data_IF_125639804780
#
_entry.id   IF_125639804780
#
_cell.length_a   1.000
_cell.length_b   1.000
_cell.length_c   1.000
_cell.angle_alpha   90.00
_cell.angle_beta   90.00
_cell.angle_gamma   90.00
#
_symmetry.space_group_name_H-M   'P 1'
#
loop_
_entity.id
_entity.type
_entity.pdbx_description
1 polymer ?
#
# COMPACT_ATOMS: atom_id res chain seq x y z
N UNK A 1 -21.89 -27.77 1.07
CA UNK A 1 -20.69 -26.86 0.71
C UNK A 1 -19.56 -27.94 0.43
N UNK A 2 -19.38 -27.37 -0.79
CA UNK A 2 -18.31 -27.69 -1.41
C UNK A 2 -17.11 -28.14 -1.63
N UNK A 3 -16.39 -26.88 -0.59
CA UNK A 3 -15.09 -27.10 -0.36
C UNK A 3 -14.42 -26.70 -1.33
N UNK A 4 -15.24 -25.45 -2.08
CA UNK A 4 -14.01 -25.02 -3.79
C UNK A 4 -14.42 -23.32 -3.33
N UNK A 5 -13.69 -22.26 -3.97
CA UNK A 5 -14.03 -21.14 -3.89
C UNK A 5 -13.92 -20.78 -5.50
N UNK A 6 -14.26 -19.49 -6.10
CA UNK A 6 -14.64 -19.21 -7.42
C UNK A 6 -13.48 -17.90 -7.19
N UNK A 7 -12.26 -17.87 -8.34
CA UNK A 7 -11.12 -16.49 -8.52
C UNK A 7 -11.15 -16.79 -9.90
N UNK A 8 -11.36 -15.06 -9.85
CA UNK A 8 -11.19 -14.73 -11.54
C UNK A 8 -12.29 -15.87 -11.70
N UNK A 9 -13.11 -16.20 -11.89
CA UNK A 9 -14.47 -16.78 -12.91
C UNK A 9 -13.52 -18.46 -12.93
N UNK A 10 -12.39 -19.06 -12.43
CA UNK A 10 -11.82 -20.18 -12.18
C UNK A 10 -12.27 -20.87 -10.73
N UNK A 11 -12.91 -22.29 -10.61
CA UNK A 11 -13.02 -23.19 -9.44
C UNK A 11 -11.65 -23.77 -8.94
N UNK A 12 -11.70 -23.75 -7.61
CA UNK A 12 -10.40 -23.99 -7.15
C UNK A 12 -10.81 -24.59 -5.97
N UNK A 13 -10.06 -25.86 -5.64
CA UNK A 13 -10.38 -26.71 -4.53
C UNK A 13 -9.66 -26.24 -3.15
N UNK A 14 -10.29 -26.05 -1.83
CA UNK A 14 -9.42 -24.90 -0.44
C UNK A 14 -8.85 -26.83 -0.20
N UNK A 15 -7.78 -25.98 0.55
CA UNK A 15 -6.88 -27.36 2.05
C UNK A 15 -8.13 -27.61 3.25
N UNK A 16 -8.58 -26.60 3.32
CA UNK A 16 -9.30 -26.53 4.50
C UNK A 16 -10.75 -25.67 4.31
N UNK A 17 -11.89 -26.45 4.74
CA UNK A 17 -13.38 -25.45 4.64
C UNK A 17 -13.90 -25.34 6.05
N UNK A 18 -12.77 -25.86 7.22
CA UNK A 18 -13.15 -25.85 8.74
C UNK A 18 -13.48 -24.35 9.26
N UNK A 19 -14.27 -24.19 9.36
CA UNK A 19 -14.58 -22.39 9.63
C UNK A 19 -15.72 -22.44 10.84
N UNK A 20 -15.50 -22.85 11.90
CA UNK A 20 -16.80 -23.60 12.85
C UNK A 20 -17.59 -22.51 13.77
N UNK A 21 -16.85 -21.43 13.70
CA UNK A 21 -17.47 -19.93 14.58
C UNK A 21 -18.78 -19.72 13.39
N UNK A 22 -18.15 -19.68 11.95
CA UNK A 22 -19.26 -19.28 10.96
C UNK A 22 -20.73 -19.64 10.74
N UNK A 23 -21.72 -18.64 11.23
CA UNK A 23 -23.16 -18.83 10.54
C UNK A 23 -23.36 -18.26 8.87
N UNK A 24 -23.41 -19.33 8.42
CA UNK A 24 -24.03 -19.40 7.10
C UNK A 24 -24.85 -18.01 6.48
N UNK A 25 -25.69 -17.79 7.38
CA UNK A 25 -26.66 -16.99 7.18
C UNK A 25 -26.40 -15.66 7.70
N UNK A 26 -25.11 -15.63 8.70
CA UNK A 26 -24.89 -14.06 8.93
C UNK A 26 -23.61 -14.28 8.82
N UNK A 27 -22.43 -14.40 8.09
CA UNK A 27 -20.88 -14.94 7.57
C UNK A 27 -19.89 -13.71 8.57
N UNK A 28 -20.41 -12.61 8.61
CA UNK A 28 -19.79 -11.50 9.03
C UNK A 28 -19.99 -11.35 10.39
N UNK A 29 -21.00 -12.17 11.33
CA UNK A 29 -21.06 -11.81 12.86
C UNK A 29 -20.20 -12.75 13.30
N UNK A 30 -19.56 -12.10 14.37
CA UNK A 30 -18.39 -12.77 15.41
C UNK A 30 -18.97 -13.20 16.46
N UNK A 31 -18.26 -13.93 16.86
CA UNK A 31 -18.87 -14.77 18.30
C UNK A 31 -18.09 -13.74 19.27
N UNK A 32 -19.15 -13.92 20.66
CA UNK A 32 -18.21 -12.81 21.59
C UNK A 32 -16.89 -12.96 22.17
N UNK A 33 -16.39 -14.31 22.12
CA UNK A 33 -15.14 -14.19 21.91
C UNK A 33 -14.33 -13.55 20.80
N UNK A 34 -14.40 -13.77 19.73
CA UNK A 34 -13.57 -13.16 18.58
C UNK A 34 -14.12 -11.49 18.61
N UNK A 35 -15.17 -11.91 19.07
CA UNK A 35 -15.65 -9.49 18.60
C UNK A 35 -14.74 -9.14 20.40
N UNK A 36 -14.69 -9.70 21.48
CA UNK A 36 -13.72 -10.01 22.31
C UNK A 36 -12.08 -9.71 22.64
N UNK A 37 -11.86 -10.07 21.59
CA UNK A 37 -10.68 -10.51 20.89
C UNK A 37 -9.88 -9.34 20.50
N UNK A 38 -11.36 -8.77 19.37
CA UNK A 38 -10.84 -7.50 18.04
C UNK A 38 -10.85 -6.04 19.71
N UNK A 39 -12.08 -6.53 20.03
CA UNK A 39 -11.97 -5.20 20.65
C UNK A 39 -10.61 -4.97 22.02
N UNK A 40 -10.39 -5.78 22.22
CA UNK A 40 -8.75 -5.73 22.94
C UNK A 40 -7.41 -5.25 22.04
N UNK A 41 -7.39 -6.15 20.83
CA UNK A 41 -6.65 -5.40 20.16
C UNK A 41 -7.10 -4.12 19.50
N UNK A 42 -7.92 -3.07 19.23
CA UNK A 42 -7.99 -2.24 18.52
C UNK A 42 -7.76 -1.18 20.39
N UNK A 43 -8.44 -1.61 21.46
CA UNK A 43 -7.94 -0.63 23.03
C UNK A 43 -6.85 -0.55 22.62
N UNK A 44 -5.74 -1.89 22.44
CA UNK A 44 -4.11 -2.11 22.42
C UNK A 44 -3.47 -0.94 22.01
N UNK A 45 -4.18 -0.38 20.49
CA UNK A 45 -3.67 0.01 19.39
C UNK A 45 -3.84 1.26 19.89
N UNK A 46 -5.26 2.22 20.15
CA UNK A 46 -5.80 3.13 20.02
C UNK A 46 -5.55 3.75 21.73
N UNK A 47 -5.12 2.98 22.84
CA UNK A 47 -5.14 3.36 24.08
C UNK A 47 -3.43 3.50 24.45
N UNK A 48 -3.12 3.40 23.27
CA UNK A 48 -1.17 3.46 23.04
C UNK A 48 -0.54 4.75 23.37
N UNK A 49 -0.37 5.63 24.29
CA UNK A 49 0.48 6.80 23.83
C UNK A 49 1.67 6.86 23.53
N UNK A 50 2.49 5.90 23.59
CA UNK A 50 3.53 5.81 23.12
C UNK A 50 3.69 5.64 20.94
N UNK A 51 2.09 4.84 20.96
CA UNK A 51 2.41 4.79 19.54
C UNK A 51 1.58 5.99 19.04
N UNK A 52 0.16 6.58 19.43
CA UNK A 52 0.09 7.63 19.33
C UNK A 52 1.09 8.85 18.69
N UNK A 53 2.08 9.14 20.00
CA UNK A 53 3.26 9.69 19.95
C UNK A 53 4.30 9.37 18.92
N UNK A 54 4.37 8.51 18.28
CA UNK A 54 5.06 8.04 17.34
C UNK A 54 4.26 8.06 16.13
N UNK A 55 3.15 8.32 15.82
CA UNK A 55 2.04 8.39 15.11
C UNK A 55 1.77 9.97 14.38
N UNK A 56 1.93 10.57 15.72
CA UNK A 56 2.23 12.17 15.18
C UNK A 56 3.16 12.80 14.89
N UNK A 57 4.72 11.88 15.51
CA UNK A 57 5.83 12.69 14.65
C UNK A 57 6.09 12.05 13.21
N UNK A 58 5.72 10.63 12.91
CA UNK A 58 5.63 10.82 11.21
C UNK A 58 4.52 11.67 10.59
N UNK A 59 3.25 11.97 11.15
CA UNK A 59 2.89 13.11 10.70
C UNK A 59 3.66 14.32 10.64
N UNK A 60 3.81 14.64 11.23
CA UNK A 60 4.52 16.25 11.75
C UNK A 60 5.97 16.33 10.38
N UNK A 61 6.91 15.18 10.50
CA UNK A 61 8.43 15.07 10.26
C UNK A 61 8.19 14.14 8.84
N UNK A 62 7.38 13.54 8.89
CA UNK A 62 7.41 12.22 7.63
C UNK A 62 6.88 12.99 5.85
N UNK A 63 7.25 12.36 5.01
CA UNK A 63 6.91 12.58 4.08
C UNK A 63 7.24 11.71 2.94
N UNK A 64 5.85 11.61 1.43
CA UNK A 64 5.92 10.65 1.01
C UNK A 64 7.07 10.46 -0.08
N UNK A 65 7.83 11.54 0.08
CA UNK A 65 8.97 11.82 -0.55
C UNK A 65 9.84 12.41 -0.31
N UNK A 66 11.16 12.98 -0.34
CA UNK A 66 11.98 13.81 0.21
C UNK A 66 13.32 14.04 -0.70
N UNK A 67 13.73 15.15 -0.85
CA UNK A 67 14.87 15.66 -2.10
C UNK A 67 15.98 15.99 -1.19
N UNK A 68 17.15 15.09 -0.99
CA UNK A 68 18.12 15.63 0.40
C UNK A 68 19.51 15.22 -0.90
N UNK A 69 20.75 16.64 -1.06
CA UNK A 69 21.48 16.49 -1.05
C UNK A 69 21.86 15.35 -2.74
N UNK A 70 21.02 16.05 -3.68
CA UNK A 70 20.90 15.75 -4.55
C UNK A 70 20.13 14.29 -4.73
N UNK A 71 19.87 13.95 -3.72
CA UNK A 71 19.09 12.53 -3.54
C UNK A 71 17.75 12.59 -3.69
N UNK A 72 16.53 12.07 -4.47
CA UNK A 72 15.20 11.70 -4.08
C UNK A 72 15.03 9.83 -3.27
N UNK A 73 14.10 10.84 -2.51
CA UNK A 73 14.23 9.72 -0.92
C UNK A 73 12.63 8.97 -1.19
N UNK A 74 12.31 8.05 -1.67
CA UNK A 74 11.16 7.75 -0.91
C UNK A 74 10.66 6.06 -0.78
N UNK A 75 10.05 5.37 -0.18
CA UNK A 75 9.43 3.91 0.45
C UNK A 75 9.57 3.21 -0.72
N UNK A 76 8.42 3.28 -1.64
CA UNK A 76 8.87 1.62 -2.47
C UNK A 76 8.91 2.27 -3.90
N UNK A 77 7.86 2.93 -4.33
CA UNK A 77 7.58 3.14 -5.79
C UNK A 77 6.87 4.21 -6.61
N UNK A 78 7.51 4.28 -7.65
CA UNK A 78 6.76 5.68 -8.11
C UNK A 78 5.96 4.37 -9.73
N UNK A 79 4.72 4.43 -9.26
CA UNK A 79 3.84 3.97 -10.28
C UNK A 79 4.19 4.31 -11.67
N UNK A 80 4.69 3.49 -12.55
CA UNK A 80 4.61 3.12 -14.12
C UNK A 80 4.32 2.24 -14.98
N UNK A 81 3.78 2.92 -16.20
CA UNK A 81 2.91 2.06 -17.51
C UNK A 81 3.99 0.91 -17.84
N UNK A 82 3.46 -0.10 -18.92
CA UNK A 82 4.30 -1.06 -18.79
C UNK A 82 5.51 -0.33 -20.18
N UNK A 83 4.76 0.38 -20.56
CA UNK A 83 6.01 1.15 -21.45
C UNK A 83 7.39 2.46 -20.64
N UNK A 84 7.42 2.40 -19.37
CA UNK A 84 8.00 2.97 -18.56
C UNK A 84 7.31 4.29 -18.49
N UNK A 85 6.83 4.71 -18.72
CA UNK A 85 5.98 6.16 -18.45
C UNK A 85 5.10 5.97 -17.32
N UNK A 86 5.23 7.50 -16.42
CA UNK A 86 4.27 7.70 -15.22
C UNK A 86 3.10 7.38 -15.31
N UNK A 87 2.54 6.49 -14.53
CA UNK A 87 1.39 5.89 -14.33
C UNK A 87 0.30 6.79 -13.59
N UNK A 88 -1.11 6.90 -14.20
CA UNK A 88 -1.63 8.05 -13.72
C UNK A 88 -2.37 7.07 -12.39
N UNK A 89 -2.84 7.20 -11.37
CA UNK A 89 -3.30 6.88 -10.44
C UNK A 89 -4.64 7.66 -9.99
N UNK A 90 -6.04 7.10 -9.93
CA UNK A 90 -6.75 7.42 -9.00
C UNK A 90 -6.88 7.76 -7.79
N UNK A 91 -6.84 8.70 -6.95
CA UNK A 91 -6.87 9.09 -5.63
C UNK A 91 -8.21 9.31 -4.69
N UNK A 92 -9.46 9.75 -5.72
CA UNK A 92 -10.24 9.94 -5.26
C UNK A 92 -11.04 10.12 -6.64
N UNK A 93 -12.31 9.61 -6.42
CA UNK A 93 -13.31 9.63 -7.71
C UNK A 93 -13.07 10.96 -9.05
N UNK A 94 -12.84 10.29 -10.36
CA UNK A 94 -12.27 11.49 -11.21
C UNK A 94 -10.75 12.23 -10.74
N UNK A 95 -10.05 11.81 -10.13
CA UNK A 95 -8.99 12.51 -9.72
C UNK A 95 -7.82 11.36 -10.00
N UNK A 96 -7.30 11.71 -10.73
CA UNK A 96 -6.02 11.08 -11.63
C UNK A 96 -4.45 11.49 -11.60
N UNK A 97 -3.84 11.36 -10.56
CA UNK A 97 -2.48 12.32 -10.67
C UNK A 97 -1.08 11.12 -10.43
N UNK A 98 -0.08 11.16 -11.10
CA UNK A 98 1.39 10.86 -11.48
C UNK A 98 2.32 11.22 -10.76
N UNK A 99 3.31 10.52 -10.81
CA UNK A 99 4.51 11.39 -10.45
C UNK A 99 4.79 12.10 -9.02
N UNK A 100 5.18 13.05 -9.17
CA UNK A 100 5.55 14.24 -7.64
C UNK A 100 4.25 14.46 -7.31
N UNK A 101 3.24 14.54 -7.71
CA UNK A 101 1.96 15.42 -7.56
C UNK A 101 1.36 14.56 -6.95
N UNK A 102 1.29 13.14 -7.36
CA UNK A 102 0.45 11.95 -6.77
C UNK A 102 1.27 11.56 -5.35
N UNK A 103 2.20 11.60 -5.36
CA UNK A 103 2.77 11.32 -3.49
C UNK A 103 2.91 12.45 -3.01
N UNK A 104 2.77 13.80 -3.11
CA UNK A 104 2.36 14.95 -2.70
C UNK A 104 1.24 15.46 -1.83
N UNK A 105 0.02 14.77 -2.98
CA UNK A 105 -1.22 14.47 -2.33
C UNK A 105 -2.19 13.59 -1.02
N UNK A 106 -0.83 11.93 -2.00
CA UNK A 106 -1.40 11.48 -0.89
C UNK A 106 -0.69 11.47 0.15
N UNK A 107 0.56 12.36 0.48
CA UNK A 107 1.25 12.70 1.67
C UNK A 107 -0.18 13.97 2.64
N UNK A 108 -0.94 14.62 1.51
CA UNK A 108 -1.63 15.64 1.99
C UNK A 108 -2.92 14.83 2.78
N UNK A 109 -3.37 14.04 2.03
CA UNK A 109 -4.52 12.99 2.37
C UNK A 109 -4.45 11.68 3.91
N UNK A 110 -3.46 11.80 3.94
CA UNK A 110 -2.79 10.93 4.82
C UNK A 110 -2.56 11.31 6.68
N UNK A 111 -2.42 13.25 5.97
CA UNK A 111 -2.67 14.11 7.09
C UNK A 111 -3.47 14.60 7.31
N UNK A 112 -4.61 14.72 6.35
CA UNK A 112 -6.44 14.94 6.97
C UNK A 112 -7.10 13.92 7.38
N UNK A 113 -6.49 12.90 7.10
CA UNK A 113 -7.11 11.50 8.25
C UNK A 113 -6.90 11.56 9.77
N UNK A 114 -6.14 12.27 10.21
CA UNK A 114 -5.31 12.65 11.26
C UNK A 114 -5.69 13.86 12.12
N UNK A 115 -6.39 14.84 11.14
CA UNK A 115 -6.31 16.31 11.93
C UNK A 115 -8.14 16.44 12.07
N UNK A 116 -8.08 16.16 13.36
CA UNK A 116 -9.03 16.09 14.73
C UNK A 116 -9.78 17.48 15.20
N UNK A 117 -9.05 18.73 14.32
CA UNK A 117 -9.37 20.11 14.76
C UNK A 117 -9.86 20.66 13.75
N UNK A 118 -10.31 20.11 12.46
CA UNK A 118 -10.49 20.88 11.00
C UNK A 118 -11.89 21.48 11.01
N UNK A 119 -12.13 22.42 11.55
CA UNK A 119 -13.76 22.75 11.48
C UNK A 119 -14.20 22.95 10.01
N UNK A 120 -13.31 22.80 9.25
CA UNK A 120 -13.76 23.23 7.59
C UNK A 120 -13.63 21.28 6.71
N UNK A 121 -13.56 20.63 7.63
CA UNK A 121 -13.45 19.12 6.75
C UNK A 121 -14.26 18.61 7.45
N UNK A 122 -15.33 17.95 6.84
CA UNK A 122 -16.49 17.30 6.89
C UNK A 122 -16.37 15.71 7.36
N UNK A 123 -17.12 14.93 8.12
CA UNK A 123 -16.67 13.53 8.89
C UNK A 123 -16.69 12.83 7.37
N UNK A 124 -17.46 12.97 6.42
CA UNK A 124 -17.27 12.15 4.98
C UNK A 124 -15.52 12.28 4.43
N UNK A 125 -15.28 13.29 4.15
CA UNK A 125 -13.94 13.37 3.61
C UNK A 125 -13.17 13.36 4.88
N UNK A 126 -12.96 13.13 6.08
CA UNK A 126 -12.44 12.12 7.03
C UNK A 126 -12.36 10.97 6.65
N UNK A 127 -13.61 10.24 6.76
CA UNK A 127 -13.82 9.06 6.60
C UNK A 127 -13.29 8.35 5.44
N UNK A 128 -13.40 8.85 4.16
CA UNK A 128 -12.40 8.85 2.69
C UNK A 128 -10.95 8.61 3.16
N UNK A 129 -10.74 9.58 3.90
CA UNK A 129 -9.41 9.95 3.63
C UNK A 129 -8.81 8.31 5.40
N UNK A 130 -9.18 8.48 5.66
CA UNK A 130 -9.07 7.21 6.42
C UNK A 130 -9.45 5.75 5.92
N UNK A 131 -10.04 5.82 4.87
CA UNK A 131 -10.99 4.18 3.90
C UNK A 131 -8.99 4.25 2.77
N UNK A 132 -8.50 5.19 2.92
CA UNK A 132 -7.38 5.58 1.62
C UNK A 132 -6.31 5.08 2.21
N UNK A 133 -6.30 4.63 3.14
CA UNK A 133 -4.93 3.84 4.24
C UNK A 133 -5.47 2.36 3.60
N UNK A 134 -6.44 1.69 3.45
CA UNK A 134 -6.50 0.55 2.81
C UNK A 134 -6.01 0.79 1.22
N UNK A 135 -6.48 1.65 0.45
CA UNK A 135 -5.59 1.50 -0.86
C UNK A 135 -4.09 1.16 -0.59
N UNK A 136 -3.69 2.67 0.12
CA UNK A 136 -2.15 2.14 0.03
C UNK A 136 -1.77 1.55 1.00
N UNK A 137 -2.03 0.79 1.82
CA UNK A 137 -1.32 -0.75 1.93
C UNK A 137 -2.03 -1.90 0.92
N UNK A 138 -2.83 -1.64 0.18
CA UNK A 138 -2.89 -2.95 -0.44
C UNK A 138 -3.63 -2.95 -1.64
N UNK A 139 -3.79 -1.65 -1.91
CA UNK A 139 -4.20 -1.29 -3.25
C UNK A 139 -3.56 -1.52 -4.65
N UNK A 140 -4.10 -1.83 -5.86
CA UNK A 140 -3.19 -1.58 -7.04
C UNK A 140 -2.63 -0.56 -7.21
N UNK A 141 -1.63 -0.42 -7.75
CA UNK A 141 -0.63 0.67 -8.54
C UNK A 141 -0.47 1.79 -7.24
N UNK A 142 -0.62 1.50 -5.84
CA UNK A 142 -0.13 2.09 -4.74
C UNK A 142 1.11 2.50 -4.75
N UNK A 143 1.67 3.64 -3.98
CA UNK A 143 3.46 3.73 -4.38
C UNK A 143 3.96 3.93 -3.32
N UNK A 144 3.06 2.77 -2.08
CA UNK A 144 3.27 1.95 -0.98
C UNK A 144 3.48 0.62 -0.88
N UNK A 145 2.67 0.09 -2.12
CA UNK A 145 2.53 -1.72 -1.98
C UNK A 145 3.35 -1.69 -3.48
N UNK A 146 2.53 -1.43 -4.76
CA UNK A 146 3.62 -1.23 -5.79
C UNK A 146 2.79 -3.02 -6.43
N UNK A 147 1.83 -3.41 -6.26
CA UNK A 147 1.31 -5.42 -6.91
C UNK A 147 -0.27 -4.95 -7.29
N UNK A 148 -0.67 -5.48 -8.02
CA UNK A 148 -2.00 -5.68 -8.24
C UNK A 148 -2.71 -6.23 -7.05
N UNK A 149 -2.89 -7.03 -6.27
CA UNK A 149 -3.76 -8.12 -5.43
C UNK A 149 -2.21 -8.10 -4.42
N UNK A 150 -2.74 -8.61 -3.10
CA UNK A 150 -2.41 -9.25 -1.91
C UNK A 150 -2.89 -10.82 -1.86
N UNK A 151 -2.47 -11.79 -2.09
CA UNK A 151 -2.65 -12.88 -2.17
C UNK A 151 -2.33 -13.58 -1.01
N UNK A 152 -2.82 -13.53 0.48
CA UNK A 152 -3.03 -13.71 1.68
C UNK A 152 -3.80 -15.22 1.80
N UNK A 153 -4.99 -14.89 1.51
CA UNK A 153 -6.13 -16.04 1.67
C UNK A 153 -5.79 -17.01 1.00
N UNK A 154 -5.60 -16.77 -0.54
CA UNK A 154 -4.92 -18.00 -1.52
C UNK A 154 -3.97 -18.63 -0.94
N UNK A 155 -2.57 -18.37 -0.10
CA UNK A 155 -1.23 -18.81 0.12
C UNK A 155 -1.90 -19.89 1.18
N UNK A 156 -2.72 -19.55 2.22
CA UNK A 156 -3.20 -19.96 3.29
C UNK A 156 -4.34 -21.11 2.92
N UNK A 157 -5.06 -20.98 2.49
CA UNK A 157 -6.86 -22.37 2.14
C UNK A 157 -6.58 -22.78 0.42
N UNK A 158 -5.79 -22.41 -0.83
CA UNK A 158 -5.31 -22.67 -1.60
C UNK A 158 -4.19 -23.43 -2.01
N UNK A 159 -4.36 -24.81 -2.90
CA UNK A 159 -3.23 -25.39 -2.82
C UNK A 159 -2.23 -25.22 -4.36
N UNK A 160 -3.39 -24.65 -4.83
CA UNK A 160 -2.61 -24.21 -6.72
C UNK A 160 -1.94 -22.99 -6.53
N UNK A 161 -0.47 -23.07 -6.54
CA UNK A 161 0.59 -22.08 -6.65
C UNK A 161 0.11 -21.07 -7.55
N UNK A 162 -0.60 -20.80 -8.84
CA UNK A 162 -1.22 -20.13 -9.82
C UNK A 162 -1.59 -18.81 -9.17
N UNK A 163 -2.20 -19.19 -7.95
CA UNK A 163 -3.49 -18.33 -7.48
C UNK A 163 -3.04 -17.54 -6.66
N UNK A 164 -1.29 -18.08 -5.99
CA UNK A 164 -0.54 -17.37 -5.02
C UNK A 164 -0.03 -16.18 -5.56
N UNK A 165 0.10 -15.95 -6.76
CA UNK A 165 0.53 -14.89 -7.80
C UNK A 165 0.56 -13.64 -7.13
N UNK A 166 1.05 -12.39 -6.85
CA UNK A 166 1.38 -11.36 -6.91
C UNK A 166 1.60 -10.51 -7.81
N UNK A 167 0.78 -10.16 -8.99
CA UNK A 167 2.13 -9.45 -10.03
C UNK A 167 2.19 -8.27 -9.90
N UNK A 168 3.47 -8.03 -10.03
CA UNK A 168 3.93 -6.45 -9.44
C UNK A 168 3.88 -5.26 -10.13
N UNK A 169 3.95 -4.28 -10.19
CA UNK A 169 4.01 -2.94 -10.52
C UNK A 169 5.04 -3.07 -11.24
N UNK A 170 5.35 -1.93 -12.45
CA UNK A 170 6.32 -2.01 -13.48
C UNK A 170 7.68 -1.53 -13.19
N UNK A 171 7.77 -0.59 -12.29
CA UNK A 171 8.77 0.44 -11.35
C UNK A 171 9.81 -0.91 -10.84
N UNK A 172 9.84 -1.79 -10.39
CA UNK A 172 10.63 -2.75 -9.90
C UNK A 172 11.73 -3.27 -10.78
N UNK A 173 10.76 -3.71 -11.76
CA UNK A 173 10.93 -4.23 -13.00
C UNK A 173 12.31 -3.39 -14.27
N UNK A 174 12.15 -1.90 -13.88
CA UNK A 174 12.65 -0.58 -14.85
C UNK A 174 13.75 -0.13 -13.79
N UNK A 175 13.84 -0.28 -12.47
CA UNK A 175 14.34 0.71 -11.99
C UNK A 175 16.10 0.94 -12.09
N UNK A 176 16.49 -0.52 -12.60
CA UNK A 176 18.11 -0.39 -13.59
C UNK A 176 18.16 0.47 -14.40
N UNK A 177 17.06 1.21 -15.56
CA UNK A 177 17.43 1.31 -16.36
C UNK A 177 17.17 3.16 -16.46
N UNK A 178 18.94 3.61 -16.95
CA UNK A 178 19.07 5.11 -16.44
C UNK A 178 18.02 6.18 -17.03
N UNK A 179 17.69 6.25 -18.39
CA UNK A 179 16.07 6.59 -18.87
C UNK A 179 15.29 7.14 -18.14
N UNK A 180 14.95 6.01 -17.70
CA UNK A 180 13.69 6.34 -16.25
C UNK A 180 13.95 6.59 -15.22
N UNK A 181 15.48 6.47 -14.42
CA UNK A 181 15.71 6.79 -13.85
C UNK A 181 16.08 8.25 -14.19
N UNK A 182 16.50 8.60 -14.76
CA UNK A 182 16.65 10.15 -15.03
C UNK A 182 15.12 11.09 -15.18
N UNK A 183 14.22 10.48 -15.87
CA UNK A 183 12.67 10.70 -16.32
C UNK A 183 12.02 11.29 -14.89
N UNK A 184 12.45 10.47 -13.90
CA UNK A 184 11.76 10.16 -12.45
C UNK A 184 12.58 11.28 -11.61
N UNK A 185 13.69 11.55 -11.68
CA UNK A 185 14.55 12.55 -11.17
C UNK A 185 13.87 14.09 -11.77
N UNK A 186 13.82 14.01 -13.30
CA UNK A 186 13.09 15.54 -13.47
C UNK A 186 12.09 15.33 -13.28
N UNK A 187 11.12 14.42 -13.20
CA UNK A 187 9.71 15.01 -12.76
C UNK A 187 9.73 15.69 -11.14
N UNK A 188 10.53 14.92 -10.49
CA UNK A 188 11.05 15.71 -9.12
C UNK A 188 12.00 16.74 -8.83
N UNK A 189 12.31 17.25 -10.31
CA UNK A 189 12.81 18.55 -9.91
C UNK A 189 14.59 18.31 -9.33
N UNK A 190 14.63 16.88 -9.02
CA UNK A 190 16.08 16.94 -8.58
C UNK A 190 17.30 17.66 -9.33
N UNK A 191 17.99 18.69 -8.87
CA UNK A 191 18.98 19.07 -9.74
C UNK A 191 20.34 18.14 -9.92
N UNK A 192 21.09 18.17 -11.08
CA UNK A 192 22.13 18.11 -11.97
C UNK A 192 23.51 18.25 -10.93
N UNK A 193 24.77 18.54 -11.14
CA UNK A 193 24.86 16.69 -11.32
C UNK A 193 25.16 15.98 -9.88
N UNK A 194 25.16 14.11 -10.45
CA UNK A 194 25.33 13.57 -9.96
C UNK A 194 24.30 13.20 -8.64
N UNK A 195 22.45 12.99 -9.67
CA UNK A 195 21.82 13.20 -8.68
C UNK A 195 21.37 11.51 -8.49
N UNK A 196 20.59 10.88 -7.55
CA UNK A 196 19.90 9.41 -6.99
C UNK A 196 18.91 9.48 -6.88
N UNK A 197 18.26 7.99 -7.25
CA UNK A 197 17.09 7.42 -6.26
C UNK A 197 17.60 6.31 -5.11
N UNK A 198 16.88 6.64 -3.82
CA UNK A 198 17.21 5.89 -3.01
C UNK A 198 15.89 5.13 -1.97
N UNK A 199 15.20 4.26 -2.38
CA UNK A 199 14.56 3.89 -2.08
C UNK A 199 14.31 2.52 -1.57
N UNK A 200 13.68 2.00 -0.88
CA UNK A 200 13.56 0.76 0.57
C UNK A 200 12.45 -0.43 -0.36
N UNK A 201 12.03 -0.81 0.77
CA UNK A 201 10.13 -2.11 0.20
C UNK A 201 10.64 -3.42 0.03
N UNK A 202 11.49 -3.46 -1.13
CA UNK A 202 12.04 -4.78 -1.77
C UNK A 202 13.83 -5.01 -1.20
N UNK A 203 13.88 -5.77 -0.56
CA UNK A 203 15.41 -6.24 0.07
C UNK A 203 15.79 -6.54 -1.39
N UNK A 204 17.38 -5.82 -1.22
CA UNK A 204 18.14 -6.14 -2.51
C UNK A 204 18.73 -7.68 -1.92
N UNK A 205 18.69 -8.28 -3.32
CA UNK A 205 19.48 -9.68 -3.04
C UNK A 205 20.68 -9.42 -3.69
N UNK A 206 21.92 -9.61 -2.98
CA UNK A 206 23.59 -9.67 -3.74
C UNK A 206 23.58 -11.10 -3.99
N UNK A 207 24.15 -11.33 -5.19
CA UNK A 207 24.40 -12.48 -5.95
C UNK A 207 25.94 -13.08 -5.23
N UNK A 208 26.03 -14.29 -4.92
CA UNK A 208 26.93 -14.80 -4.37
C UNK A 208 28.00 -14.40 -5.72
N UNK A 209 28.94 -13.58 -5.11
CA UNK A 209 30.07 -12.87 -5.70
C UNK A 209 30.29 -11.68 -6.30
N UNK A 210 29.40 -10.91 -5.73
CA UNK A 210 29.27 -9.47 -5.56
C UNK A 210 29.38 -8.75 -5.01
N UNK A 211 30.71 -7.85 -4.28
CA UNK A 211 31.16 -7.39 -3.25
C UNK A 211 30.26 -6.35 -3.10
#
# INVERSE_FOLDING_TARGET
KKGTILIDGKEYKMRSCYFPTIDPKNPEQLTEAEQALIDRLHQSFTGSEKLRSHIRSLLRHGCMYNIFNHNLLYHASIPLTKDGKLKEVEIEPGVKLKGKELLYQTGMKIRSAFQTNNEMQTEEERQDAIDFFLFLWCGPDSPLFDKAKMATFERYFIAEKETHHEEKGYYFGMRDNEEIADMILDEFDVPQPNRHIINGHVPVHVAKGEN
#
